data_IF_456406834244
#
_entry.id   IF_456406834244
#
_cell.length_a   1.000
_cell.length_b   1.000
_cell.length_c   1.000
_cell.angle_alpha   90.00
_cell.angle_beta   90.00
_cell.angle_gamma   90.00
#
_symmetry.space_group_name_H-M   'P 1'
#
loop_
_entity.id
_entity.type
_entity.pdbx_description
1 polymer ?
#
# COMPACT_ATOMS: atom_id res chain seq x y z
N UNK A 1 3.63 5.94 -0.20
CA UNK A 1 3.50 4.17 -0.20
C UNK A 1 3.30 3.65 -1.41
N UNK A 2 4.28 2.74 -1.84
CA UNK A 2 4.33 2.42 -3.04
C UNK A 2 2.92 0.69 -3.42
N UNK A 3 3.31 1.01 -4.68
CA UNK A 3 2.29 -0.11 -4.47
C UNK A 3 2.81 -1.89 -4.71
N UNK A 4 3.70 -2.61 -3.57
CA UNK A 4 4.06 -3.64 -3.22
C UNK A 4 2.94 -4.58 -3.00
N UNK A 5 2.78 -5.50 -3.36
CA UNK A 5 1.62 -6.25 -2.89
C UNK A 5 1.24 -6.41 -1.74
N UNK A 6 1.75 -6.48 -0.59
CA UNK A 6 1.89 -6.49 0.88
C UNK A 6 1.83 -5.08 1.23
N UNK A 7 1.40 -4.08 0.64
CA UNK A 7 0.83 -2.60 0.80
C UNK A 7 -0.45 -2.73 0.36
N UNK A 8 -0.78 -3.39 -0.53
CA UNK A 8 -2.31 -3.15 -1.09
C UNK A 8 -3.09 -4.42 -0.74
N UNK A 9 -2.79 -5.13 0.59
CA UNK A 9 -4.12 -6.44 1.16
C UNK A 9 -4.94 -5.49 1.26
N UNK A 10 -5.84 -6.18 0.66
CA UNK A 10 -8.10 -5.69 0.94
C UNK A 10 -7.95 -5.55 2.49
N UNK A 11 -8.52 -5.17 2.95
CA UNK A 11 -9.26 -5.24 4.69
C UNK A 11 -10.84 -6.17 4.27
N UNK A 12 -11.16 -5.32 3.06
CA UNK A 12 -12.48 -6.56 2.90
C UNK A 12 -12.17 -7.63 1.31
N UNK A 13 -12.71 -8.70 1.52
CA UNK A 13 -13.43 -9.71 0.60
C UNK A 13 -14.33 -9.14 -0.21
N UNK A 14 -13.71 -8.56 -1.72
CA UNK A 14 -15.15 -8.29 -2.36
C UNK A 14 -15.35 -9.23 -3.36
N UNK A 15 -16.83 -9.51 -3.60
CA UNK A 15 -17.48 -9.96 -4.91
C UNK A 15 -16.61 -10.18 -6.15
N UNK A 16 -16.48 -11.14 -6.90
CA UNK A 16 -15.86 -11.13 -8.09
C UNK A 16 -16.75 -12.00 -9.37
N UNK A 17 -16.74 -11.85 -10.53
CA UNK A 17 -17.26 -12.60 -11.32
C UNK A 17 -16.73 -14.43 -11.08
N UNK A 18 -15.99 -15.19 -10.64
CA UNK A 18 -15.80 -16.42 -10.19
C UNK A 18 -17.00 -16.84 -9.14
N UNK A 19 -17.04 -15.91 -8.15
CA UNK A 19 -18.31 -16.04 -7.25
C UNK A 19 -19.25 -17.13 -7.55
N UNK A 20 -19.83 -17.96 -6.71
CA UNK A 20 -21.34 -18.38 -6.70
C UNK A 20 -22.19 -17.61 -6.84
N UNK A 21 -23.46 -17.45 -7.49
CA UNK A 21 -24.18 -16.21 -7.58
C UNK A 21 -24.86 -16.08 -5.95
N UNK A 22 -25.25 -16.97 -5.72
CA UNK A 22 -25.68 -16.87 -4.22
C UNK A 22 -24.96 -15.94 -3.34
N UNK A 23 -23.69 -16.53 -3.29
CA UNK A 23 -22.74 -16.23 -2.74
C UNK A 23 -22.40 -14.49 -2.62
N UNK A 24 -22.57 -13.84 -3.98
CA UNK A 24 -22.61 -12.52 -4.09
C UNK A 24 -24.19 -11.76 -3.53
N UNK A 25 -25.12 -12.64 -3.42
CA UNK A 25 -26.31 -12.26 -2.99
C UNK A 25 -26.15 -12.22 -1.65
N UNK A 26 -25.64 -13.03 -0.74
CA UNK A 26 -25.42 -13.16 0.79
C UNK A 26 -24.56 -11.88 1.07
N UNK A 27 -23.37 -11.36 0.41
CA UNK A 27 -22.16 -10.70 0.39
C UNK A 27 -23.05 -9.08 0.21
N UNK A 28 -23.99 -8.74 -0.43
CA UNK A 28 -25.22 -7.64 -1.22
C UNK A 28 -25.80 -7.62 0.53
N UNK A 29 -26.43 -8.75 0.51
CA UNK A 29 -27.58 -8.31 1.69
C UNK A 29 -26.86 -8.27 3.41
N UNK A 30 -25.41 -8.98 3.04
CA UNK A 30 -24.51 -8.81 4.58
C UNK A 30 -24.37 -7.33 4.47
N UNK A 31 -24.62 -6.45 3.61
CA UNK A 31 -24.43 -4.54 3.39
C UNK A 31 -25.01 -3.84 3.35
N UNK A 32 -26.27 -4.97 3.82
CA UNK A 32 -27.77 -3.68 3.77
C UNK A 32 -28.39 -3.85 2.47
N UNK A 33 -27.73 -4.21 1.41
CA UNK A 33 -28.53 -4.06 -0.23
C UNK A 33 -29.72 -5.20 -0.18
N UNK A 34 -30.95 -4.50 -0.77
CA UNK A 34 -32.02 -5.40 -0.95
C UNK A 34 -31.92 -6.38 -2.63
N UNK A 35 -31.79 -7.56 -2.00
CA UNK A 35 -31.53 -8.20 -3.72
C UNK A 35 -33.10 -8.23 -4.03
N UNK A 36 -33.85 -7.96 -5.36
CA UNK A 36 -35.36 -8.37 -5.69
C UNK A 36 -34.92 -9.21 -6.89
N UNK A 37 -35.67 -10.72 -6.24
CA UNK A 37 -35.99 -11.95 -7.75
C UNK A 37 -36.54 -11.35 -8.87
N UNK A 38 -36.54 -12.29 -9.87
CA UNK A 38 -35.59 -12.76 -10.33
C UNK A 38 -34.34 -11.32 -10.94
N UNK A 39 -33.01 -11.93 -10.44
CA UNK A 39 -31.83 -11.19 -10.87
C UNK A 39 -30.87 -11.98 -11.32
N UNK A 40 -29.86 -11.25 -12.42
CA UNK A 40 -28.83 -12.34 -12.90
C UNK A 40 -27.63 -11.50 -12.79
N UNK A 41 -26.52 -12.21 -12.86
CA UNK A 41 -25.32 -11.91 -12.24
C UNK A 41 -24.45 -10.74 -12.40
N UNK A 42 -24.65 -10.36 -13.49
CA UNK A 42 -24.16 -9.06 -14.06
C UNK A 42 -24.57 -8.37 -13.29
N UNK A 43 -26.06 -7.59 -13.02
CA UNK A 43 -26.88 -7.13 -12.56
C UNK A 43 -26.50 -6.68 -10.84
N UNK A 44 -26.14 -7.82 -10.25
CA UNK A 44 -25.96 -7.74 -8.83
C UNK A 44 -24.30 -7.71 -8.96
N UNK A 45 -23.14 -7.56 -9.97
CA UNK A 45 -22.35 -6.93 -10.48
C UNK A 45 -22.15 -5.69 -10.40
N UNK A 46 -23.14 -4.99 -10.62
CA UNK A 46 -23.67 -3.23 -11.10
C UNK A 46 -23.86 -2.90 -9.41
N UNK A 47 -24.11 -4.15 -8.72
CA UNK A 47 -24.62 -3.18 -7.47
C UNK A 47 -23.32 -3.30 -6.51
N UNK A 48 -22.94 -4.70 -6.69
CA UNK A 48 -21.01 -4.74 -5.84
C UNK A 48 -20.37 -3.48 -6.32
N UNK A 49 -20.28 -3.19 -7.60
CA UNK A 49 -19.56 -2.19 -8.15
C UNK A 49 -20.11 -0.57 -7.42
N UNK A 50 -21.37 -0.44 -7.11
CA UNK A 50 -21.75 0.89 -6.40
C UNK A 50 -20.90 1.04 -4.70
N UNK A 51 -20.80 -0.39 -4.67
CA UNK A 51 -19.78 0.25 -2.87
C UNK A 51 -18.84 -0.46 -3.15
N UNK A 52 -17.94 -0.73 -4.00
CA UNK A 52 -16.71 -0.59 -4.31
C UNK A 52 -15.85 0.66 -3.73
N UNK A 53 -15.84 1.66 -3.60
CA UNK A 53 -15.50 2.68 -2.90
C UNK A 53 -15.65 3.29 -1.66
N UNK A 54 -16.42 2.39 -0.83
CA UNK A 54 -16.85 2.01 0.29
C UNK A 54 -16.11 0.87 1.35
N UNK A 55 -15.95 -0.17 0.34
CA UNK A 55 -15.41 -1.00 1.00
C UNK A 55 -13.99 -1.78 0.10
N UNK A 56 -13.45 -0.40 -0.36
CA UNK A 56 -11.90 -1.00 -1.13
C UNK A 56 -10.83 -0.38 -0.40
N UNK A 57 -11.00 -0.69 0.63
CA UNK A 57 -10.23 -0.12 1.95
C UNK A 57 -8.57 -1.28 2.15
N UNK A 58 -7.55 -0.87 1.96
CA UNK A 58 -6.08 -1.92 2.05
C UNK A 58 -6.26 -1.55 4.13
N UNK A 59 -5.40 -2.73 4.53
CA UNK A 59 -5.41 -3.04 5.37
C UNK A 59 -4.59 -2.21 6.47
N UNK A 60 -3.36 -1.35 6.03
CA UNK A 60 -2.32 -0.64 6.19
C UNK A 60 -3.09 1.10 6.19
N UNK A 61 -3.93 1.13 5.36
CA UNK A 61 -4.38 2.52 5.32
C UNK A 61 -4.96 2.87 6.29
N UNK A 62 -6.60 1.53 6.81
CA UNK A 62 -6.98 1.86 7.62
C UNK A 62 -6.47 1.70 9.19
N UNK A 63 -5.10 0.67 9.20
CA UNK A 63 -4.30 0.88 10.63
C UNK A 63 -3.48 2.32 10.62
N UNK A 64 -3.13 2.85 9.93
CA UNK A 64 -2.77 4.37 9.85
C UNK A 64 -3.84 5.44 10.27
N UNK A 65 -4.97 5.18 9.56
CA UNK A 65 -5.40 6.23 9.61
C UNK A 65 -6.42 6.49 11.60
N UNK A 66 -6.27 4.79 11.59
CA UNK A 66 -6.53 5.17 13.50
C UNK A 66 -5.37 5.60 13.99
N UNK A 67 -4.25 5.35 13.53
CA UNK A 67 -3.28 5.62 14.88
C UNK A 67 -2.91 7.82 13.86
N UNK A 68 -4.27 8.07 13.31
CA UNK A 68 -4.15 9.76 13.15
C UNK A 68 -2.77 9.98 11.62
N UNK A 69 -2.63 9.12 11.08
CA UNK A 69 -1.50 9.04 9.89
C UNK A 69 -2.41 9.08 8.67
N UNK A 70 -1.59 9.97 7.59
CA UNK A 70 -2.63 9.79 6.23
C UNK A 70 -1.54 8.97 5.14
N UNK A 71 -1.79 8.25 4.68
CA UNK A 71 -1.47 7.50 3.65
C UNK A 71 -0.66 8.19 2.24
N UNK A 72 -0.20 8.54 1.68
CA UNK A 72 -0.28 9.45 0.27
C UNK A 72 0.37 7.72 -0.78
N UNK A 73 -0.31 7.87 -1.53
CA UNK A 73 0.47 6.04 -2.61
C UNK A 73 0.77 6.83 -4.07
N UNK A 74 2.00 5.98 -4.41
CA UNK A 74 2.71 6.68 -5.54
C UNK A 74 1.61 5.77 -6.57
N UNK A 75 1.87 6.66 -7.78
CA UNK A 75 1.08 5.82 -8.61
C UNK A 75 2.26 4.50 -9.04
N UNK A 76 1.55 3.82 -9.77
CA UNK A 76 1.90 2.34 -10.28
C UNK A 76 3.40 2.36 -10.79
N UNK A 77 4.63 1.97 -10.69
CA UNK A 77 5.67 1.69 -11.43
C UNK A 77 6.76 3.12 -11.93
N UNK A 78 6.13 3.76 -10.67
CA UNK A 78 7.19 5.60 -10.61
C UNK A 78 7.82 5.65 -8.83
N UNK A 79 8.77 4.29 -9.18
CA UNK A 79 9.68 4.10 -8.03
C UNK A 79 10.24 5.81 -7.45
N UNK A 80 10.69 6.13 -8.38
CA UNK A 80 11.37 7.22 -8.75
C UNK A 80 10.86 8.33 -7.89
N UNK A 81 9.53 8.42 -7.46
CA UNK A 81 8.91 9.22 -6.71
C UNK A 81 8.66 8.94 -5.16
N UNK A 82 9.47 7.49 -4.92
CA UNK A 82 9.55 7.41 -3.42
C UNK A 82 11.01 7.95 -2.55
N UNK A 83 10.42 9.04 -2.06
CA UNK A 83 11.70 9.36 -0.70
C UNK A 83 12.61 8.32 -0.38
N UNK A 84 12.02 7.38 0.29
CA UNK A 84 13.21 6.35 0.91
C UNK A 84 13.92 5.79 -0.13
N UNK A 85 13.77 5.56 -1.17
CA UNK A 85 14.33 4.78 -2.16
C UNK A 85 15.25 5.83 -2.91
N UNK A 86 15.04 7.29 -3.04
CA UNK A 86 15.49 8.31 -3.22
C UNK A 86 17.09 8.46 -2.15
N UNK A 87 16.67 8.48 -1.15
CA UNK A 87 17.65 8.34 0.19
C UNK A 87 18.25 6.88 0.40
N UNK A 88 18.07 6.31 0.00
CA UNK A 88 18.68 4.40 0.22
C UNK A 88 19.69 4.60 -1.05
N UNK A 89 19.34 4.95 -2.42
CA UNK A 89 20.04 5.37 -3.36
C UNK A 89 21.26 5.99 -3.10
N UNK A 90 20.97 6.92 -2.33
CA UNK A 90 22.17 7.54 -1.91
C UNK A 90 23.36 7.16 -1.07
N UNK A 91 22.66 6.41 0.07
CA UNK A 91 23.79 5.75 0.67
C UNK A 91 24.12 4.55 0.20
N UNK A 92 23.46 3.73 -0.48
CA UNK A 92 23.73 3.03 -0.94
C UNK A 92 25.17 3.00 -2.42
N UNK A 93 24.90 3.98 -3.13
CA UNK A 93 26.26 4.46 -3.58
C UNK A 93 27.57 5.03 -2.84
N UNK A 94 27.02 5.55 -1.50
CA UNK A 94 28.20 6.11 -0.56
C UNK A 94 28.59 4.69 -0.05
N UNK A 95 28.12 3.20 0.43
CA UNK A 95 28.79 2.51 0.91
C UNK A 95 29.38 1.93 0.02
N UNK A 96 29.04 1.93 -1.35
CA UNK A 96 29.47 1.05 -2.71
C UNK A 96 30.78 1.64 -2.97
N UNK A 97 31.24 2.84 -2.70
CA UNK A 97 32.48 3.22 -3.10
C UNK A 97 33.59 4.10 -2.52
N UNK A 98 33.02 3.82 -1.07
CA UNK A 98 33.99 3.65 0.57
C UNK A 98 34.18 2.00 1.09
N UNK A 99 33.01 1.03 0.80
CA UNK A 99 33.48 -0.42 1.37
C UNK A 99 34.48 -1.17 0.55
N UNK A 100 36.20 -0.55 0.53
CA UNK A 100 37.12 -1.41 0.05
C UNK A 100 37.41 -2.64 0.57
N UNK A 101 36.66 -3.37 1.81
CA UNK A 101 36.96 -4.48 2.32
C UNK A 101 35.35 -5.50 2.42
N UNK A 102 34.70 -5.38 2.09
CA UNK A 102 33.45 -6.34 1.71
C UNK A 102 33.10 -6.84 3.10
N UNK A 103 33.39 -6.15 4.52
CA UNK A 103 32.74 -6.91 5.67
C UNK A 103 32.04 -5.82 5.92
N UNK A 104 31.27 -6.95 6.64
CA UNK A 104 30.05 -6.30 7.18
C UNK A 104 29.81 -5.20 8.20
N UNK A 105 31.26 -5.17 9.16
CA UNK A 105 31.51 -4.68 10.03
C UNK A 105 31.67 -2.83 9.33
N UNK A 106 32.55 -3.12 8.32
CA UNK A 106 32.70 -1.47 7.83
C UNK A 106 31.61 -1.37 6.98
N UNK A 107 31.00 -2.42 6.19
CA UNK A 107 29.50 -1.58 5.65
C UNK A 107 28.50 -0.90 7.04
N UNK A 108 27.99 -1.48 8.09
CA UNK A 108 27.68 -0.81 9.34
C UNK A 108 28.22 0.63 9.82
N UNK A 109 29.39 1.10 9.84
CA UNK A 109 30.38 1.98 10.21
C UNK A 109 30.22 3.14 8.94
N UNK A 110 30.09 2.29 7.99
CA UNK A 110 29.86 3.70 6.67
C UNK A 110 28.46 3.65 6.52
N UNK A 111 27.39 2.66 6.91
CA UNK A 111 26.11 3.49 7.24
C UNK A 111 25.92 4.35 7.91
N UNK A 112 26.25 4.00 9.43
CA UNK A 112 26.07 5.39 10.36
C UNK A 112 26.86 6.73 10.49
N UNK A 113 27.88 6.58 9.24
CA UNK A 113 28.39 7.93 9.11
C UNK A 113 27.78 8.50 8.04
N UNK A 114 27.26 7.85 6.99
CA UNK A 114 26.03 8.74 5.95
C UNK A 114 24.31 8.76 6.94
N UNK A 115 24.06 7.92 7.51
CA UNK A 115 22.69 8.14 7.83
C UNK A 115 22.64 9.05 9.39
N UNK A 116 23.66 9.51 9.97
CA UNK A 116 24.06 9.90 10.86
C UNK A 116 23.24 11.74 10.81
N UNK A 117 22.40 12.15 11.97
CA UNK A 117 21.50 13.45 12.00
C UNK A 117 21.84 14.23 10.80
N UNK A 118 20.75 14.52 9.81
CA UNK A 118 20.59 15.37 8.88
C UNK A 118 20.49 16.85 9.77
N UNK A 119 21.89 17.62 9.59
CA UNK A 119 21.51 18.79 10.32
C UNK A 119 20.59 19.78 9.32
N UNK A 120 19.58 19.62 10.14
CA UNK A 120 18.23 21.06 9.63
C UNK A 120 19.20 21.89 9.79
N UNK A 121 19.75 22.48 8.95
CA UNK A 121 19.46 23.82 8.71
C UNK A 121 18.26 24.69 8.99
N UNK A 122 18.15 25.01 10.11
CA UNK A 122 16.88 26.18 10.70
C UNK A 122 17.07 27.35 9.62
N UNK A 123 16.06 27.23 8.61
CA UNK A 123 16.02 28.42 7.37
C UNK A 123 14.87 29.26 8.30
N UNK A 124 15.55 30.35 8.76
CA UNK A 124 15.42 31.56 9.98
C UNK A 124 14.70 32.10 8.52
#
# INVERSE_FOLDING_TARGET
MDNASYHSVKKYQMPTMSWKKQRIIDWLECKGEIVIHPIVKIDLMKKVRKLKKQYEKYVIDEYAKDNHKIVLRLPPYHCELNPIELAWSSVKNYVRTHNNTFKLKNVLDLLKKRGGPCNTRNVD
#
